data_IF_720394041074
#
_entry.id   IF_720394041074
#
_cell.length_a   1.000
_cell.length_b   1.000
_cell.length_c   1.000
_cell.angle_alpha   90.00
_cell.angle_beta   90.00
_cell.angle_gamma   90.00
#
_symmetry.space_group_name_H-M   'P 1'
#
loop_
_entity.id
_entity.type
_entity.pdbx_description
1 polymer ?
#
# COMPACT_ATOMS: atom_id res chain seq x y z
N UNK A 1 -0.94 -9.27 -22.87
CA UNK A 1 -0.23 -9.94 -22.18
C UNK A 1 0.66 -8.47 -21.01
N UNK A 2 0.33 -9.02 -19.55
CA UNK A 2 -0.02 -8.35 -18.41
C UNK A 2 0.91 -9.24 -17.32
N UNK A 3 1.83 -9.94 -18.02
CA UNK A 3 2.98 -9.91 -17.03
C UNK A 3 3.17 -8.79 -15.96
N UNK A 4 3.50 -9.09 -14.96
CA UNK A 4 4.41 -8.41 -14.03
C UNK A 4 3.95 -8.36 -12.52
N UNK A 5 4.45 -9.61 -11.96
CA UNK A 5 4.61 -9.43 -10.36
C UNK A 5 4.66 -8.32 -9.72
N UNK A 6 3.92 -8.43 -8.59
CA UNK A 6 3.70 -7.22 -7.38
C UNK A 6 4.68 -7.99 -6.38
N UNK A 7 6.00 -7.36 -6.88
CA UNK A 7 7.21 -7.24 -6.06
C UNK A 7 6.98 -6.27 -4.79
N UNK A 8 8.06 -6.47 -4.01
CA UNK A 8 7.61 -5.76 -2.82
C UNK A 8 7.51 -4.31 -3.47
N UNK A 9 6.24 -3.14 -2.77
CA UNK A 9 6.98 -2.47 -3.43
C UNK A 9 7.56 -1.21 -3.29
N UNK A 10 7.73 -0.22 -3.77
CA UNK A 10 8.63 1.09 -3.36
C UNK A 10 7.82 1.73 -2.12
N UNK A 11 8.98 2.42 -1.34
CA UNK A 11 7.99 3.26 -0.74
C UNK A 11 7.04 4.28 -1.23
N UNK A 12 7.42 4.77 -2.36
CA UNK A 12 6.87 5.90 -3.20
C UNK A 12 5.64 5.21 -3.86
N UNK A 13 5.38 3.89 -4.17
CA UNK A 13 4.35 2.85 -4.68
C UNK A 13 3.28 3.03 -3.21
N UNK A 14 3.87 3.11 -2.12
CA UNK A 14 3.02 2.52 -0.99
C UNK A 14 2.08 4.08 -0.32
N UNK A 15 3.79 5.01 -0.56
CA UNK A 15 2.69 6.24 -0.57
C UNK A 15 1.53 6.72 -1.73
N UNK A 16 2.05 6.83 -3.23
CA UNK A 16 1.11 7.12 -3.99
C UNK A 16 -0.27 6.19 -4.01
N UNK A 17 -0.25 5.29 -3.47
CA UNK A 17 -1.20 4.07 -2.84
C UNK A 17 -2.35 4.50 -1.88
N UNK A 18 -1.59 4.46 -0.77
CA UNK A 18 -2.20 5.20 0.06
C UNK A 18 -2.77 7.04 -0.20
N UNK A 19 -2.68 7.73 -0.59
CA UNK A 19 -3.15 9.05 -1.19
C UNK A 19 -4.52 8.94 -1.64
N UNK A 20 -4.28 7.39 -2.90
CA UNK A 20 -5.28 7.79 -4.08
C UNK A 20 -5.98 6.98 -2.67
N UNK A 21 -6.21 6.11 -1.80
CA UNK A 21 -7.11 5.52 -0.89
C UNK A 21 -7.89 7.12 -0.42
N UNK A 22 -6.88 7.97 -0.31
CA UNK A 22 -8.04 9.01 0.82
C UNK A 22 -7.65 8.95 2.33
N UNK A 23 -6.32 8.06 2.40
CA UNK A 23 -6.39 8.15 3.77
C UNK A 23 -4.95 8.58 4.07
N UNK A 24 -5.04 9.28 5.61
CA UNK A 24 -3.95 9.58 6.04
C UNK A 24 -3.24 8.64 6.20
N UNK A 25 -1.57 9.01 6.69
CA UNK A 25 -0.52 8.05 7.56
C UNK A 25 -1.11 7.28 8.59
N UNK A 26 -1.42 8.17 9.39
CA UNK A 26 -2.53 7.66 10.60
C UNK A 26 -3.80 6.50 10.44
N UNK A 27 -4.44 6.88 9.32
CA UNK A 27 -5.49 5.95 9.24
C UNK A 27 -5.23 4.70 8.31
N UNK A 28 -3.95 4.90 7.60
CA UNK A 28 -3.53 3.51 6.80
C UNK A 28 -3.13 2.71 7.84
N UNK A 29 -2.10 2.97 8.97
CA UNK A 29 -1.27 2.68 10.29
C UNK A 29 -2.49 1.90 10.59
N UNK A 30 -3.33 2.72 11.32
CA UNK A 30 -4.75 1.97 11.85
C UNK A 30 -5.12 0.86 10.93
N UNK A 31 -5.85 0.93 9.39
CA UNK A 31 -5.98 -0.36 8.53
C UNK A 31 -5.60 -1.14 8.44
N UNK A 32 -3.90 -1.31 8.62
CA UNK A 32 -2.79 -2.25 8.42
C UNK A 32 -2.37 -2.51 9.75
N UNK A 33 -2.97 -2.46 11.07
CA UNK A 33 -2.58 -2.83 12.28
C UNK A 33 -1.07 -2.33 12.52
N UNK A 34 -0.22 -1.01 12.14
CA UNK A 34 0.98 -0.15 12.48
C UNK A 34 0.99 0.41 13.38
N UNK A 35 1.65 0.73 14.06
CA UNK A 35 2.44 1.89 14.58
C UNK A 35 2.26 2.86 13.45
N UNK A 36 2.13 4.63 13.92
CA UNK A 36 2.23 5.33 13.03
C UNK A 36 3.70 5.41 12.40
N UNK A 37 4.96 5.32 13.35
CA UNK A 37 6.43 5.23 13.15
C UNK A 37 6.31 4.24 11.54
N UNK A 38 6.00 3.01 12.05
CA UNK A 38 6.72 1.60 11.01
C UNK A 38 5.57 2.40 10.10
N UNK A 39 4.87 2.57 9.88
CA UNK A 39 3.68 3.39 8.07
C UNK A 39 4.53 4.01 8.11
N UNK A 40 4.97 5.18 8.50
CA UNK A 40 5.60 6.62 7.80
C UNK A 40 7.57 5.88 7.55
N UNK A 41 7.88 4.54 7.90
CA UNK A 41 9.43 3.76 7.69
C UNK A 41 9.04 3.44 6.17
N UNK A 42 7.83 2.78 6.14
CA UNK A 42 7.35 2.09 4.72
C UNK A 42 7.22 2.82 3.27
N UNK A 43 6.72 4.13 3.42
CA UNK A 43 6.68 5.61 2.90
C UNK A 43 7.98 6.25 2.77
N UNK A 44 9.13 5.90 3.59
CA UNK A 44 10.40 7.19 3.53
C UNK A 44 11.32 6.39 2.23
N UNK A 45 11.39 7.38 1.73
CA UNK A 45 12.94 6.98 0.49
C UNK A 45 14.30 6.30 1.36
N UNK A 46 15.17 5.17 0.76
CA UNK A 46 16.08 5.19 1.05
C UNK A 46 16.35 3.70 1.43
N UNK A 47 17.12 3.13 2.21
CA UNK A 47 17.88 1.53 1.90
C UNK A 47 17.34 1.05 3.34
N UNK A 48 16.05 1.58 3.57
CA UNK A 48 15.17 0.42 4.29
C UNK A 48 14.61 -0.87 3.82
N UNK A 49 14.65 -2.40 4.72
CA UNK A 49 14.36 -3.25 3.91
C UNK A 49 12.95 -3.08 4.64
N UNK A 50 12.04 -2.21 4.49
CA UNK A 50 10.50 -2.24 5.60
C UNK A 50 9.80 -1.83 4.32
N UNK A 51 9.02 -2.93 3.72
CA UNK A 51 7.83 -2.57 2.84
C UNK A 51 6.75 -2.97 3.38
N UNK A 52 5.70 -3.04 2.50
CA UNK A 52 4.27 -4.28 2.11
C UNK A 52 5.08 -5.46 2.28
N UNK A 53 4.27 -6.51 2.82
CA UNK A 53 4.45 -8.03 1.95
C UNK A 53 2.86 -7.76 0.96
N UNK A 54 3.43 -8.61 -0.03
CA UNK A 54 2.95 -8.28 -1.72
C UNK A 54 0.99 -8.40 -1.19
N UNK A 55 0.48 -9.26 -0.58
CA UNK A 55 -1.09 -9.25 0.19
C UNK A 55 -1.57 -7.94 0.76
N UNK A 56 -0.54 -7.26 1.50
CA UNK A 56 -1.00 -6.04 2.10
C UNK A 56 -0.70 -4.92 0.82
N UNK A 57 -0.22 -5.08 0.39
CA UNK A 57 -0.07 -3.57 -0.91
C UNK A 57 -1.29 -3.67 -2.15
N UNK A 58 -1.61 -5.40 -2.01
CA UNK A 58 -2.64 -5.71 -3.02
C UNK A 58 -4.06 -5.05 -1.87
N UNK A 59 -4.28 -5.39 -1.01
CA UNK A 59 -5.09 -4.63 -0.19
C UNK A 59 -5.49 -3.21 -0.87
N UNK A 60 -4.08 -2.66 0.56
CA UNK A 60 -3.71 -1.05 -0.35
C UNK A 60 -4.16 -0.67 -1.81
N UNK A 61 -4.16 -1.72 -2.89
CA UNK A 61 -4.39 -1.05 -4.27
C UNK A 61 -6.16 -1.11 -4.66
N UNK A 62 -6.45 -2.18 -3.69
CA UNK A 62 -7.97 -2.46 -3.67
C UNK A 62 -8.70 -1.15 -3.19
N UNK A 63 -8.09 -0.40 -1.73
CA UNK A 63 -8.90 0.22 -1.50
C UNK A 63 -8.95 1.70 -1.58
N UNK A 64 -7.32 1.54 -2.60
CA UNK A 64 -7.29 3.11 -3.56
C UNK A 64 -8.41 3.13 -5.25
N UNK A 65 -8.86 1.93 -5.27
CA UNK A 65 -9.53 1.28 -6.85
C UNK A 65 -8.66 1.38 -7.98
N UNK A 66 -7.33 1.04 -7.34
CA UNK A 66 -5.88 1.06 -8.81
C UNK A 66 -5.74 -0.19 -8.77
N UNK A 67 -6.00 -1.38 -8.08
CA UNK A 67 -5.26 -2.84 -8.11
C UNK A 67 -5.99 -3.15 -9.94
N UNK A 68 -4.87 -3.69 -10.40
CA UNK A 68 -4.95 -3.85 -11.39
C UNK A 68 -5.88 -5.20 -11.95
N UNK A 69 -6.18 -6.33 -11.11
CA UNK A 69 -7.19 -7.50 -12.09
C UNK A 69 -8.57 -7.39 -11.08
N UNK A 70 -8.95 -6.73 -9.79
CA UNK A 70 -9.79 -6.62 -9.06
C UNK A 70 -10.52 -5.43 -8.41
N UNK A 71 -11.47 -5.28 -8.06
CA UNK A 71 -12.41 -3.99 -7.62
C UNK A 71 -13.09 -4.56 -6.50
N UNK A 72 -13.03 -3.31 -5.26
CA UNK A 72 -13.77 -3.88 -4.00
C UNK A 72 -15.29 -3.08 -4.92
N UNK A 73 -16.26 -3.96 -4.69
CA UNK A 73 -17.74 -3.91 -5.24
C UNK A 73 -18.32 -4.50 -3.30
N UNK A 74 -19.29 -2.96 -3.02
CA UNK A 74 -19.95 -3.10 -1.59
C UNK A 74 -20.97 -4.32 -1.99
N UNK A 75 -21.57 -4.99 -0.59
CA UNK A 75 -22.56 -5.78 -0.48
C UNK A 75 -23.90 -5.67 -1.19
#
# INVERSE_FOLDING_TARGET
>A
MTDKFIGKPSPQDVRSARIASGMTQSQAAKRFSYALVSWQQKEAEGKTNRSLSSGEYELLLLLADSHPDYELKTR
#
